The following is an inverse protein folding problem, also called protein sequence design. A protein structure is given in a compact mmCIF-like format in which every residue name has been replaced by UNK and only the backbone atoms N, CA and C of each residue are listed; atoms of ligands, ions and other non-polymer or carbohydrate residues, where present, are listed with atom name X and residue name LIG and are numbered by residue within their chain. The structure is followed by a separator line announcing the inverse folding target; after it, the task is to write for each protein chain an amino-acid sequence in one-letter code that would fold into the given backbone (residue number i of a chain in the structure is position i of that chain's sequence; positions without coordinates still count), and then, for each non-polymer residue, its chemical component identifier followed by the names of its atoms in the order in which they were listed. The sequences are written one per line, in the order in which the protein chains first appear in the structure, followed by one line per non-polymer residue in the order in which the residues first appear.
data_IF_205306538736
#
_entry.id   IF_205306538736
#
_cell.length_a   1.000
_cell.length_b   1.000
_cell.length_c   1.000
_cell.angle_alpha   90.00
_cell.angle_beta   90.00
_cell.angle_gamma   90.00
#
_symmetry.space_group_name_H-M   'P 1'
#
loop_
_entity.id
_entity.type
_entity.pdbx_description
1 polymer ?
#
# COMPACT_ATOMS: atom_id res chain seq x y z
N UNK A 1 36.11 -21.71 -8.88
CA UNK A 1 36.23 -21.89 -7.24
C UNK A 1 35.07 -22.35 -6.61
N UNK A 2 35.15 -23.60 -6.52
CA UNK A 2 33.86 -24.34 -5.77
C UNK A 2 34.28 -23.72 -4.10
N UNK A 3 33.04 -22.86 -3.59
CA UNK A 3 32.63 -22.77 -2.25
C UNK A 3 32.92 -24.06 -1.81
N UNK A 4 33.88 -24.50 -1.06
CA UNK A 4 33.55 -25.48 0.45
C UNK A 4 32.20 -25.13 0.97
N UNK A 5 31.42 -25.84 1.08
CA UNK A 5 30.05 -25.81 2.20
C UNK A 5 30.75 -26.37 3.38
N UNK A 6 30.88 -24.94 4.02
CA UNK A 6 30.82 -25.27 5.86
C UNK A 6 29.47 -25.79 5.97
N UNK A 7 28.96 -26.35 6.24
CA UNK A 7 27.71 -26.92 6.48
C UNK A 7 27.66 -25.90 7.88
N UNK A 8 26.53 -24.76 7.71
CA UNK A 8 25.89 -24.01 8.71
C UNK A 8 25.47 -25.08 9.57
N UNK A 9 25.30 -24.82 11.00
CA UNK A 9 24.17 -25.92 11.68
C UNK A 9 23.19 -25.20 12.28
N UNK A 10 22.89 -24.07 11.18
CA UNK A 10 21.66 -23.52 11.57
C UNK A 10 20.70 -23.03 10.34
N UNK A 11 19.68 -23.23 10.33
CA UNK A 11 18.52 -22.92 9.04
C UNK A 11 18.71 -21.06 8.87
N UNK A 12 18.91 -20.36 9.99
CA UNK A 12 18.69 -18.69 9.63
C UNK A 12 19.41 -18.30 8.49
N UNK A 13 19.35 -17.16 7.62
CA UNK A 13 19.71 -16.62 6.77
C UNK A 13 21.15 -15.57 7.45
N UNK A 14 22.20 -15.75 6.95
CA UNK A 14 23.52 -14.68 7.29
C UNK A 14 23.34 -14.05 6.36
N UNK A 15 22.93 -12.39 6.57
CA UNK A 15 22.74 -11.65 5.38
C UNK A 15 24.17 -10.74 5.15
N UNK A 16 24.45 -11.16 4.12
CA UNK A 16 25.76 -9.92 3.85
C UNK A 16 25.31 -8.54 4.03
N UNK A 17 26.91 -8.13 4.17
CA UNK A 17 27.12 -6.38 4.44
C UNK A 17 26.31 -5.60 3.65
N UNK A 18 25.23 -5.19 3.84
CA UNK A 18 24.78 -4.77 2.84
C UNK A 18 24.49 -2.87 2.93
N UNK A 19 24.85 -2.10 1.80
CA UNK A 19 24.66 -0.52 2.07
C UNK A 19 23.71 0.26 2.50
N UNK A 20 22.45 -0.51 1.95
CA UNK A 20 21.07 -0.26 1.69
C UNK A 20 20.94 0.36 3.27
N UNK A 21 20.94 -0.29 4.20
CA UNK A 21 20.00 0.65 5.27
C UNK A 21 20.87 2.02 6.13
N UNK A 22 22.26 1.82 5.48
CA UNK A 22 23.15 3.33 5.97
C UNK A 22 22.65 4.77 5.00
N UNK A 23 22.87 4.19 3.83
CA UNK A 23 22.30 4.86 2.38
C UNK A 23 20.48 5.36 2.47
N UNK A 24 19.80 4.70 3.04
CA UNK A 24 18.16 4.69 3.00
C UNK A 24 18.03 6.02 4.34
N UNK A 25 19.11 5.63 5.46
CA UNK A 25 18.45 6.18 6.51
C UNK A 25 18.94 7.60 6.42
N UNK A 26 20.39 8.20 5.61
CA UNK A 26 20.34 9.28 5.21
C UNK A 26 20.08 9.97 4.07
N UNK A 27 19.32 9.16 3.28
CA UNK A 27 18.35 9.85 2.09
C UNK A 27 17.06 10.12 2.93
N UNK A 28 16.64 9.16 3.78
CA UNK A 28 15.45 10.09 4.53
C UNK A 28 15.58 11.08 5.45
N UNK A 29 16.69 11.26 5.68
CA UNK A 29 16.69 12.63 6.61
C UNK A 29 16.85 13.77 5.92
N UNK A 30 17.73 13.71 5.21
CA UNK A 30 17.82 14.49 3.48
C UNK A 30 16.10 14.83 2.85
N UNK A 31 15.17 13.93 2.68
CA UNK A 31 14.35 13.90 2.45
C UNK A 31 13.04 15.01 3.41
N UNK A 32 13.65 14.72 4.79
CA UNK A 32 13.02 15.38 5.67
C UNK A 32 13.33 17.06 5.45
N UNK A 33 14.72 17.12 5.45
CA UNK A 33 15.23 18.64 5.31
C UNK A 33 14.72 19.15 4.17
N UNK A 34 14.52 18.30 2.69
CA UNK A 34 13.89 18.50 1.68
C UNK A 34 12.80 19.05 1.53
N UNK A 35 11.78 18.40 3.00
CA UNK A 35 10.39 19.06 2.97
C UNK A 35 10.27 19.91 3.31
N UNK A 36 11.28 20.45 4.79
CA UNK A 36 11.40 21.56 5.80
C UNK A 36 11.44 22.64 4.51
N UNK A 37 12.52 22.66 3.74
CA UNK A 37 13.19 23.49 3.10
C UNK A 37 12.35 23.96 1.80
N UNK A 38 10.96 22.82 1.44
CA UNK A 38 10.62 22.93 0.45
C UNK A 38 9.10 24.10 1.09
N UNK A 39 8.92 23.87 2.32
CA UNK A 39 7.57 24.48 3.12
C UNK A 39 8.15 25.80 3.56
N UNK A 40 9.74 26.39 4.08
CA UNK A 40 10.20 27.73 4.38
C UNK A 40 10.05 28.57 3.28
N UNK A 41 10.90 28.25 1.89
CA UNK A 41 11.80 28.22 0.58
C UNK A 41 11.03 28.18 -0.19
N UNK A 42 10.14 27.26 -0.46
CA UNK A 42 9.54 26.95 -1.93
C UNK A 42 9.99 26.64 -2.59
N UNK A 43 11.81 25.32 -1.97
CA UNK A 43 12.65 25.13 -3.28
C UNK A 43 12.01 23.55 -2.94
N UNK A 44 11.77 22.76 -3.85
CA UNK A 44 11.75 22.06 -4.06
C UNK A 44 12.73 20.92 -4.65
N UNK A 45 13.64 21.10 -5.19
CA UNK A 45 15.08 20.69 -5.56
C UNK A 45 15.68 19.42 -4.81
N UNK A 46 15.84 19.88 -3.40
CA UNK A 46 16.09 18.80 -2.88
C UNK A 46 15.65 17.92 -2.19
N UNK A 47 13.95 17.90 -2.05
CA UNK A 47 12.99 16.83 -2.21
C UNK A 47 12.91 15.79 -2.99
N UNK A 48 12.89 16.49 -4.55
CA UNK A 48 12.63 15.64 -5.86
C UNK A 48 13.73 14.81 -5.81
N UNK A 49 14.98 15.53 -5.75
CA UNK A 49 16.20 14.69 -5.70
C UNK A 49 16.43 13.45 -4.60
N UNK A 50 16.02 13.93 -3.20
CA UNK A 50 16.43 12.78 -2.16
C UNK A 50 15.23 12.03 -2.85
N UNK A 51 14.23 12.25 -2.88
CA UNK A 51 13.28 11.32 -3.34
C UNK A 51 12.90 9.69 -4.72
N UNK A 52 13.75 10.74 -5.55
CA UNK A 52 13.99 9.96 -6.59
C UNK A 52 15.42 8.72 -6.27
N UNK A 53 15.95 9.36 -5.50
CA UNK A 53 17.62 7.91 -4.63
C UNK A 53 16.81 7.84 -3.85
N UNK A 54 16.15 7.88 -3.13
CA UNK A 54 15.38 6.65 -2.42
C UNK A 54 14.56 5.79 -3.12
N UNK A 55 13.99 5.98 -4.27
CA UNK A 55 12.75 5.01 -4.75
C UNK A 55 14.30 3.76 -5.46
N UNK A 56 15.53 4.39 -5.85
CA UNK A 56 16.58 3.64 -6.86
C UNK A 56 17.02 2.94 -5.11
N UNK A 57 17.36 3.39 -4.35
CA UNK A 57 17.58 2.74 -2.86
C UNK A 57 16.98 1.23 -2.75
N UNK A 58 15.45 1.73 -2.64
CA UNK A 58 14.06 0.61 -2.28
C UNK A 58 14.37 -0.96 -3.15
N UNK A 59 14.41 -0.12 -4.83
CA UNK A 59 14.69 -0.84 -6.03
C UNK A 59 15.65 -1.71 -5.72
N UNK A 60 16.76 -0.94 -5.52
CA UNK A 60 17.94 -2.31 -5.07
C UNK A 60 18.58 -2.72 -4.24
N UNK A 61 17.71 -2.50 -3.18
CA UNK A 61 17.62 -3.31 -1.85
C UNK A 61 16.27 -4.37 -1.99
N UNK A 62 15.20 -4.48 -2.81
CA UNK A 62 14.32 -5.44 -2.80
C UNK A 62 14.49 -6.20 -3.60
N UNK A 63 15.64 -5.85 -4.73
CA UNK A 63 16.41 -7.01 -5.92
C UNK A 63 17.45 -7.54 -5.20
N UNK A 64 17.84 -7.72 -4.04
CA UNK A 64 19.01 -8.10 -3.32
C UNK A 64 17.77 -9.19 -3.13
N UNK A 65 16.79 -8.35 -2.15
CA UNK A 65 16.12 -9.44 -1.22
C UNK A 65 15.77 -11.22 -2.44
N UNK A 66 15.25 -10.82 -3.33
CA UNK A 66 15.08 -11.09 -4.77
C UNK A 66 16.32 -12.42 -4.91
N UNK A 67 17.18 -11.97 -5.15
CA UNK A 67 18.56 -12.59 -5.04
C UNK A 67 18.55 -13.85 -4.34
N UNK A 68 18.60 -13.14 -2.74
CA UNK A 68 19.11 -14.11 -1.75
C UNK A 68 18.20 -15.16 -1.94
N UNK A 69 16.60 -14.73 -1.92
CA UNK A 69 15.45 -15.90 -1.72
C UNK A 69 15.67 -16.89 -2.94
N UNK A 70 16.28 -16.22 -4.35
CA UNK A 70 15.48 -17.37 -5.71
C UNK A 70 17.02 -17.36 -5.87
N UNK A 71 18.13 -16.87 -6.08
CA UNK A 71 19.24 -17.91 -7.09
C UNK A 71 20.34 -18.24 -5.78
N UNK A 72 20.33 -17.34 -4.96
CA UNK A 72 21.19 -18.22 -3.81
C UNK A 72 20.19 -19.25 -2.84
N UNK A 73 19.32 -18.83 -2.85
CA UNK A 73 18.67 -20.27 -2.05
C UNK A 73 18.30 -20.16 -0.56
N UNK A 74 18.57 -18.61 -0.11
CA UNK A 74 18.97 -19.08 1.91
C UNK A 74 17.41 -18.40 2.31
N UNK A 75 16.27 -19.02 1.63
CA UNK A 75 15.34 -18.87 2.45
C UNK A 75 14.85 -20.28 2.97
N UNK A 76 15.25 -20.68 3.68
CA UNK A 76 14.38 -21.62 3.86
C UNK A 76 13.51 -21.79 4.75
N UNK A 77 12.89 -22.55 5.12
CA UNK A 77 11.48 -23.07 5.56
C UNK A 77 11.42 -21.85 7.15
N UNK A 78 12.30 -21.76 8.07
CA UNK A 78 12.36 -20.64 9.01
C UNK A 78 12.36 -19.38 8.78
N UNK A 79 13.32 -19.02 7.97
CA UNK A 79 13.68 -17.54 7.20
C UNK A 79 12.02 -17.71 6.50
N UNK A 80 11.42 -18.25 5.92
CA UNK A 80 10.20 -17.72 5.19
C UNK A 80 8.97 -17.39 6.41
N UNK A 81 9.32 -18.52 7.30
CA UNK A 81 8.13 -18.23 8.78
C UNK A 81 8.38 -16.83 9.37
N UNK A 82 9.80 -16.17 9.23
CA UNK A 82 10.66 -15.08 9.82
C UNK A 82 9.57 -14.11 8.83
N UNK A 83 9.50 -14.09 7.68
CA UNK A 83 9.27 -12.99 6.78
C UNK A 83 7.64 -13.08 7.25
N UNK A 84 7.08 -14.25 6.92
CA UNK A 84 5.57 -14.31 7.00
C UNK A 84 4.88 -13.20 8.29
N UNK A 85 5.62 -13.68 9.43
CA UNK A 85 5.19 -13.01 11.49
C UNK A 85 5.56 -11.30 10.54
N UNK A 86 6.74 -10.81 10.04
CA UNK A 86 7.41 -9.84 9.68
C UNK A 86 6.35 -8.87 9.14
N UNK A 87 5.61 -9.53 7.76
CA UNK A 87 4.28 -9.37 7.20
C UNK A 87 3.48 -8.87 7.89
N UNK A 88 2.65 -9.89 8.99
CA UNK A 88 1.73 -9.69 9.67
C UNK A 88 2.09 -8.29 10.45
N UNK A 89 2.72 -8.56 11.05
CA UNK A 89 2.70 -7.58 12.23
C UNK A 89 3.08 -6.09 11.20
N UNK A 90 3.71 -6.01 10.19
CA UNK A 90 3.60 -4.88 9.41
C UNK A 90 1.94 -4.29 8.73
N UNK A 91 1.31 -5.29 8.65
CA UNK A 91 -0.10 -5.08 8.79
C UNK A 91 -1.17 -4.45 9.92
N UNK A 92 -0.17 -4.97 10.93
CA UNK A 92 -0.97 -4.75 12.07
C UNK A 92 -0.55 -3.54 12.47
N UNK A 93 0.56 -2.57 12.14
CA UNK A 93 0.80 -1.45 12.47
C UNK A 93 0.33 -0.75 11.14
N UNK A 94 0.07 -0.72 10.42
CA UNK A 94 -0.90 -0.57 9.22
C UNK A 94 -2.07 0.00 10.03
N UNK A 95 -2.98 -1.15 10.30
CA UNK A 95 -4.50 -1.18 10.82
C UNK A 95 -4.15 -0.38 11.89
N UNK A 96 -3.26 -0.17 12.88
CA UNK A 96 -3.53 0.75 13.90
C UNK A 96 -2.84 2.35 13.68
N UNK A 97 -2.45 2.46 12.22
CA UNK A 97 -2.56 3.78 11.66
C UNK A 97 -3.46 4.20 11.71
N UNK A 98 -4.74 3.47 10.27
CA UNK A 98 -6.07 4.26 10.09
C UNK A 98 -6.82 4.03 11.14
N UNK A 99 -6.64 3.14 12.47
CA UNK A 99 -7.28 3.37 13.25
C UNK A 99 -7.42 4.63 13.55
N UNK A 100 -6.26 5.28 14.25
CA UNK A 100 -5.71 7.02 14.38
C UNK A 100 -6.97 7.76 13.44
N UNK A 101 -7.08 7.80 12.58
CA UNK A 101 -7.60 8.51 11.65
C UNK A 101 -9.46 8.28 11.54
N UNK A 102 -9.63 6.85 11.82
CA UNK A 102 -11.21 6.81 12.28
C UNK A 102 -11.13 6.91 13.58
N UNK A 103 -10.35 6.98 14.70
CA UNK A 103 -10.77 7.58 15.91
C UNK A 103 -11.17 8.72 16.06
N UNK A 104 -10.12 9.45 15.19
CA UNK A 104 -10.50 11.36 14.58
C UNK A 104 -11.55 11.35 14.63
N UNK A 105 -11.83 10.85 13.14
CA UNK A 105 -13.10 10.73 12.63
C UNK A 105 -14.32 10.56 13.93
N UNK A 106 -14.66 10.05 13.97
CA UNK A 106 -15.61 9.61 15.07
C UNK A 106 -16.12 10.07 15.64
N UNK A 107 -14.34 11.25 16.95
CA UNK A 107 -14.47 11.84 17.81
C UNK A 107 -15.32 13.55 17.10
N UNK A 108 -14.64 13.76 15.59
CA UNK A 108 -15.50 14.43 15.14
C UNK A 108 -16.90 14.36 14.95
N UNK A 109 -17.59 13.71 14.00
CA UNK A 109 -18.90 12.62 13.90
C UNK A 109 -19.67 12.77 15.15
N UNK A 110 -19.57 12.23 16.12
CA UNK A 110 -20.09 11.78 17.36
C UNK A 110 -20.39 13.73 18.32
N UNK A 111 -19.38 14.04 18.53
CA UNK A 111 -19.69 15.49 18.94
C UNK A 111 -19.23 16.99 18.21
N UNK A 112 -19.40 16.97 17.07
CA UNK A 112 -19.07 18.33 16.37
C UNK A 112 -19.19 19.85 17.04
N UNK A 113 -18.26 20.26 16.44
CA UNK A 113 -17.70 21.82 17.78
C UNK A 113 -19.13 22.83 17.43
N UNK A 114 -19.00 23.65 18.22
CA UNK A 114 -19.71 24.86 18.04
C UNK A 114 -19.71 25.68 16.92
N UNK A 115 -17.86 25.60 16.59
CA UNK A 115 -17.54 26.42 15.46
C UNK A 115 -17.90 25.86 13.73
N UNK A 116 -18.83 24.51 13.93
CA UNK A 116 -19.06 24.00 12.50
C UNK A 116 -20.48 23.72 12.57
N UNK A 117 -20.93 24.70 13.52
CA UNK A 117 -22.69 24.91 13.72
C UNK A 117 -23.39 23.73 14.19
N UNK A 118 -22.66 22.69 15.09
CA UNK A 118 -23.13 21.27 15.76
C UNK A 118 -23.71 20.56 15.03
N UNK A 119 -23.46 20.08 13.48
CA UNK A 119 -23.74 19.27 12.57
C UNK A 119 -22.72 19.02 11.84
N UNK A 120 -22.57 17.29 11.34
CA UNK A 120 -22.32 17.14 10.59
C UNK A 120 -22.38 15.95 9.49
N UNK A 121 -22.13 16.44 8.50
CA UNK A 121 -20.89 17.68 7.12
C UNK A 121 -21.65 19.35 8.04
N UNK A 122 -20.48 19.82 8.35
CA UNK A 122 -20.54 21.45 8.06
C UNK A 122 -21.53 21.83 7.07
N UNK A 123 -22.18 22.72 7.87
CA UNK A 123 -23.33 23.41 6.78
C UNK A 123 -22.19 24.08 5.53
N UNK A 124 -22.75 24.09 4.08
CA UNK A 124 -21.93 24.18 2.87
C UNK A 124 -21.39 23.37 2.60
N UNK A 125 -20.76 22.74 3.38
CA UNK A 125 -19.89 20.88 2.72
C UNK A 125 -20.97 19.92 2.04
N UNK A 126 -20.88 19.73 0.44
CA UNK A 126 -21.84 18.96 -0.12
C UNK A 126 -21.26 17.98 -0.32
N UNK A 127 -21.30 16.92 0.19
CA UNK A 127 -20.66 15.37 0.10
C UNK A 127 -20.93 14.41 -0.72
N UNK A 128 -20.48 14.01 -1.36
CA UNK A 128 -20.54 12.67 -2.61
C UNK A 128 -21.92 11.83 -2.13
N UNK A 129 -22.72 11.75 -3.03
CA UNK A 129 -24.11 10.22 -3.07
C UNK A 129 -23.03 9.42 -3.13
N UNK A 130 -23.33 8.54 -1.52
CA UNK A 130 -22.20 7.41 -1.91
C UNK A 130 -22.49 6.31 -2.95
N UNK A 131 -23.68 5.97 -3.54
CA UNK A 131 -23.82 5.39 -4.46
C UNK A 131 -23.67 5.51 -6.10
N UNK A 132 -22.98 6.74 -6.02
CA UNK A 132 -22.11 7.23 -6.86
C UNK A 132 -20.49 6.63 -7.16
N UNK A 133 -20.02 7.48 -7.75
CA UNK A 133 -18.67 6.91 -7.82
C UNK A 133 -17.72 6.16 -6.43
N UNK A 134 -18.16 6.51 -5.52
CA UNK A 134 -18.08 5.52 -4.13
C UNK A 134 -18.24 4.44 -4.29
N UNK A 135 -19.53 3.72 -4.67
CA UNK A 135 -19.62 2.89 -4.44
C UNK A 135 -19.57 2.13 -6.05
N UNK A 136 -19.03 2.35 -7.28
CA UNK A 136 -18.19 2.14 -8.04
C UNK A 136 -16.68 1.10 -7.70
N UNK A 137 -16.50 2.19 -7.00
CA UNK A 137 -14.82 2.29 -6.28
C UNK A 137 -15.07 1.13 -5.67
N UNK A 138 -15.84 0.93 -4.65
CA UNK A 138 -15.80 -0.69 -3.46
C UNK A 138 -16.06 -1.51 -4.53
N UNK A 139 -17.02 -1.88 -6.10
CA UNK A 139 -16.83 -2.78 -6.72
C UNK A 139 -15.52 -2.66 -7.40
N UNK A 140 -14.97 -1.97 -7.57
CA UNK A 140 -13.90 -2.35 -8.85
C UNK A 140 -12.80 -2.91 -7.59
N UNK A 141 -12.86 -2.22 -6.39
CA UNK A 141 -11.62 -3.09 -5.02
C UNK A 141 -12.32 -4.86 -4.78
N UNK A 142 -13.54 -4.79 -4.98
CA UNK A 142 -14.00 -6.17 -4.50
C UNK A 142 -13.52 -6.83 -5.68
N UNK A 143 -13.77 -7.06 -6.85
CA UNK A 143 -14.07 -7.86 -8.03
C UNK A 143 -12.41 -7.69 -7.99
N UNK A 144 -11.24 -6.81 -7.87
CA UNK A 144 -9.85 -6.95 -7.68
C UNK A 144 -9.77 -7.66 -6.38
N UNK A 145 -10.26 -7.72 -5.50
CA UNK A 145 -9.76 -9.02 -4.42
C UNK A 145 -9.92 -10.28 -4.92
N UNK A 146 -11.72 -10.19 -5.93
CA UNK A 146 -11.96 -11.81 -6.17
C UNK A 146 -10.47 -12.14 -7.34
N UNK A 147 -10.10 -11.27 -8.02
CA UNK A 147 -9.46 -11.17 -9.06
C UNK A 147 -7.91 -12.01 -8.81
N UNK A 148 -7.54 -11.28 -7.48
CA UNK A 148 -6.25 -11.77 -6.79
C UNK A 148 -6.00 -13.30 -6.48
N UNK A 149 -7.63 -13.29 -5.82
CA UNK A 149 -7.59 -15.06 -4.94
C UNK A 149 -7.82 -16.18 -6.15
N UNK A 150 -8.62 -15.64 -7.50
CA UNK A 150 -8.09 -16.51 -8.44
C UNK A 150 -6.96 -16.48 -9.22
N UNK A 151 -6.34 -15.60 -8.99
CA UNK A 151 -4.94 -15.55 -9.38
C UNK A 151 -3.61 -16.56 -8.50
N UNK A 152 -4.06 -16.49 -7.46
CA UNK A 152 -3.61 -17.43 -6.24
C UNK A 152 -3.88 -18.67 -6.32
N UNK A 153 -5.19 -18.66 -7.03
CA UNK A 153 -5.63 -19.95 -6.77
C UNK A 153 -5.03 -21.15 -8.25
N UNK A 154 -4.76 -20.36 -9.20
CA UNK A 154 -4.12 -20.45 -10.21
C UNK A 154 -2.43 -20.78 -10.66
N UNK A 155 -1.55 -19.81 -9.38
CA UNK A 155 -0.71 -20.27 -9.07
C UNK A 155 -0.19 -21.65 -8.47
N UNK A 156 -1.00 -22.17 -7.45
CA UNK A 156 -1.14 -23.45 -6.71
C UNK A 156 -1.63 -24.62 -7.62
N UNK A 157 -2.00 -24.75 -8.11
CA UNK A 157 -2.83 -25.56 -9.30
C UNK A 157 -1.42 -25.51 -10.99
N UNK A 158 -1.06 -24.61 -10.73
CA UNK A 158 0.36 -24.40 -11.94
C UNK A 158 -0.16 -24.05 -13.09
N UNK A 159 -1.49 -23.58 -13.26
CA UNK A 159 -2.50 -23.01 -14.22
C UNK A 159 -1.46 -21.45 -14.17
N UNK A 160 -0.46 -21.36 -15.05
CA UNK A 160 0.15 -19.94 -15.33
C UNK A 160 -0.92 -19.12 -15.99
N UNK A 161 -1.95 -19.54 -16.45
CA UNK A 161 -2.70 -18.46 -17.39
C UNK A 161 -3.90 -17.56 -16.45
N UNK A 162 -3.97 -18.95 -15.75
CA UNK A 162 -5.29 -18.23 -14.55
C UNK A 162 -4.28 -17.08 -13.94
N UNK A 163 -3.14 -17.37 -13.06
CA UNK A 163 -2.28 -16.57 -12.34
C UNK A 163 -2.28 -15.05 -13.11
N UNK A 164 -1.27 -15.27 -14.52
CA UNK A 164 -1.09 -14.03 -15.18
C UNK A 164 -2.52 -13.53 -15.25
N UNK A 165 -4.07 -14.02 -16.12
CA UNK A 165 -4.98 -13.17 -16.30
C UNK A 165 -5.58 -12.74 -14.63
N UNK A 166 -5.45 -13.68 -13.71
CA UNK A 166 -6.22 -12.58 -12.78
C UNK A 166 -5.31 -11.61 -11.96
N UNK A 167 -3.47 -11.78 -12.36
CA UNK A 167 -2.78 -10.81 -11.32
C UNK A 167 -3.14 -9.55 -12.69
N UNK A 168 -3.11 -9.85 -13.58
CA UNK A 168 -3.32 -8.48 -14.58
C UNK A 168 -4.81 -7.77 -14.29
N UNK A 169 -5.48 -8.45 -14.07
CA UNK A 169 -6.95 -7.39 -13.98
C UNK A 169 -7.07 -7.00 -12.83
N UNK A 170 -6.17 -7.74 -11.28
CA UNK A 170 -6.38 -6.67 -10.23
C UNK A 170 -5.69 -5.44 -10.61
N UNK A 171 -4.68 -5.51 -11.35
CA UNK A 171 -3.96 -4.43 -11.64
C UNK A 171 -4.26 -3.27 -12.07
N UNK A 172 -4.82 -4.41 -13.15
CA UNK A 172 -6.04 -2.83 -14.14
C UNK A 172 -6.64 -2.34 -12.79
N UNK A 173 -7.68 -2.99 -12.46
CA UNK A 173 -8.87 -2.33 -11.35
C UNK A 173 -8.56 -1.83 -10.45
N UNK A 174 -7.06 -2.00 -9.96
CA UNK A 174 -6.23 -0.96 -8.54
C UNK A 174 -6.03 0.62 -9.50
N UNK A 175 -5.71 0.42 -11.36
CA UNK A 175 -5.42 1.45 -11.58
C UNK A 175 -6.81 2.29 -11.99
N UNK A 176 -7.60 1.82 -12.53
CA UNK A 176 -8.80 2.03 -12.68
C UNK A 176 -9.78 3.06 -11.52
N UNK A 177 -9.61 2.37 -10.37
CA UNK A 177 -9.63 2.80 -8.71
C UNK A 177 -8.91 4.27 -8.81
N UNK A 178 -7.75 4.12 -8.80
CA UNK A 178 -7.21 5.40 -8.48
C UNK A 178 -7.13 6.27 -9.37
N UNK A 179 -7.74 6.34 -10.77
CA UNK A 179 -8.24 6.91 -12.14
C UNK A 179 -9.87 7.95 -11.32
N UNK A 180 -10.25 6.90 -10.66
CA UNK A 180 -11.91 7.71 -10.47
C UNK A 180 -11.37 8.16 -9.25
N UNK A 181 -10.71 8.04 -8.54
CA UNK A 181 -10.28 8.56 -7.00
C UNK A 181 -10.09 9.98 -7.25
N UNK A 182 -9.04 9.93 -8.22
CA UNK A 182 -8.85 11.43 -8.90
C UNK A 182 -9.47 12.48 -9.83
N UNK A 183 -10.39 11.38 -10.22
CA UNK A 183 -11.47 12.45 -10.67
C UNK A 183 -12.49 12.69 -9.52
N UNK A 184 -12.84 11.84 -8.80
CA UNK A 184 -13.58 12.07 -7.51
C UNK A 184 -12.72 13.74 -6.63
N UNK A 185 -11.52 13.71 -6.35
CA UNK A 185 -11.18 14.91 -5.94
C UNK A 185 -11.21 16.15 -6.33
N UNK A 186 -11.25 16.17 -8.38
CA UNK A 186 -11.40 17.16 -8.86
C UNK A 186 -12.85 17.69 -9.01
N UNK A 187 -13.93 16.81 -9.00
CA UNK A 187 -15.14 16.90 -8.90
C UNK A 187 -15.39 17.51 -7.38
N UNK A 188 -14.70 17.52 -6.13
CA UNK A 188 -14.98 18.05 -5.25
C UNK A 188 -15.86 19.38 -4.67
N UNK A 189 -16.66 19.29 -4.07
CA UNK A 189 -16.93 20.78 -3.53
C UNK A 189 -16.52 21.22 -2.62
N UNK A 190 -15.24 21.01 -2.01
CA UNK A 190 -14.84 21.30 -0.82
C UNK A 190 -13.45 20.38 -0.30
N UNK A 191 -11.81 21.13 -0.31
CA UNK A 191 -10.86 21.21 -0.34
C UNK A 191 -10.41 20.66 0.96
N UNK A 192 -8.72 20.05 1.26
CA UNK A 192 -8.88 20.10 2.52
C UNK A 192 -8.36 20.57 3.66
N UNK A 193 -8.53 22.30 2.88
CA UNK A 193 -8.44 23.62 4.03
C UNK A 193 -10.07 23.59 4.51
N UNK A 194 -10.96 23.04 3.99
CA UNK A 194 -12.39 23.70 4.40
C UNK A 194 -12.95 22.95 5.35
N UNK A 195 -12.99 23.30 6.83
CA UNK A 195 -12.70 22.51 7.97
C UNK A 195 -12.78 21.27 8.48
N UNK A 196 -12.73 20.86 9.52
CA UNK A 196 -12.39 19.18 10.07
C UNK A 196 -12.69 18.37 9.39
N UNK A 197 -13.76 18.56 8.34
CA UNK A 197 -14.33 17.92 7.45
C UNK A 197 -13.81 17.30 6.55
N UNK A 198 -13.37 18.53 5.72
CA UNK A 198 -12.11 18.32 4.12
C UNK A 198 -11.22 17.74 4.71
N UNK A 199 -10.31 17.71 6.01
CA UNK A 199 -8.76 17.55 6.54
C UNK A 199 -9.48 15.91 6.86
N UNK A 200 -9.90 15.98 7.04
CA UNK A 200 -10.35 14.31 8.05
C UNK A 200 -10.72 13.26 6.58
N UNK A 201 -11.36 13.81 6.15
CA UNK A 201 -11.41 13.06 4.43
C UNK A 201 -11.05 13.05 3.57
N UNK A 202 -10.18 14.28 3.44
CA UNK A 202 -8.75 13.87 1.90
C UNK A 202 -7.26 13.21 2.92
N UNK A 203 -7.70 13.36 4.30
CA UNK A 203 -5.92 12.25 5.00
C UNK A 203 -6.69 10.76 5.17
N UNK A 204 -7.69 10.47 5.58
CA UNK A 204 -8.26 9.05 5.34
C UNK A 204 -8.20 8.53 3.93
N UNK A 205 -8.48 9.32 2.82
CA UNK A 205 -9.11 8.77 1.38
C UNK A 205 -7.51 8.79 1.09
N UNK A 206 -7.00 9.92 1.10
CA UNK A 206 -5.39 9.90 0.54
C UNK A 206 -4.59 9.25 0.95
N UNK A 207 -4.46 9.07 2.41
CA UNK A 207 -3.75 8.14 2.94
C UNK A 207 -3.70 6.69 2.46
N UNK A 208 -5.25 6.19 2.28
CA UNK A 208 -6.42 5.09 1.71
C UNK A 208 -5.31 5.19 0.16
N UNK A 209 -5.51 5.97 -0.54
CA UNK A 209 -4.84 6.01 -1.65
C UNK A 209 -3.51 5.67 -2.19
N UNK A 210 -2.73 6.56 -1.37
CA UNK A 210 -1.66 5.60 -0.89
C UNK A 210 -1.24 4.46 -0.69
N UNK A 211 -1.77 3.91 -0.22
CA UNK A 211 -1.46 2.61 0.20
C UNK A 211 -2.20 1.91 -1.03
N UNK A 212 -3.24 2.02 -1.75
CA UNK A 212 -3.56 1.70 -3.29
C UNK A 212 -2.24 1.58 -3.74
N UNK A 213 -1.58 2.75 -4.27
CA UNK A 213 -0.60 2.96 -5.26
C UNK A 213 0.38 2.12 -4.86
N UNK A 214 0.82 2.02 -3.48
CA UNK A 214 1.94 0.93 -3.03
C UNK A 214 1.58 -0.44 -3.75
N UNK A 215 0.03 -0.86 -3.07
CA UNK A 215 -0.65 -2.03 -3.67
C UNK A 215 -0.37 -2.24 -5.06
N UNK A 216 -0.55 -1.81 -5.83
CA UNK A 216 -0.34 -1.94 -7.35
C UNK A 216 0.87 -1.69 -7.76
N UNK A 217 1.95 -1.19 -7.36
CA UNK A 217 3.63 -1.21 -7.64
C UNK A 217 3.99 -2.45 -7.03
N UNK A 218 3.59 -3.08 -5.95
CA UNK A 218 4.07 -4.30 -5.37
C UNK A 218 3.24 -5.67 -6.63
N UNK A 219 1.88 -5.57 -6.75
CA UNK A 219 1.18 -6.23 -7.72
C UNK A 219 2.17 -6.49 -9.13
N UNK A 220 2.79 -5.02 -9.44
CA UNK A 220 3.25 -5.06 -10.68
C UNK A 220 4.83 -5.50 -10.35
N UNK A 221 5.60 -5.46 -9.45
CA UNK A 221 6.62 -5.84 -9.64
C UNK A 221 6.60 -7.14 -9.72
N UNK A 222 5.48 -8.59 -8.61
CA UNK A 222 4.95 -9.83 -8.64
C UNK A 222 4.81 -10.26 -10.17
N UNK A 223 4.27 -8.83 -10.77
CA UNK A 223 3.68 -9.52 -12.18
C UNK A 223 4.99 -9.87 -13.66
N UNK A 224 5.90 -8.37 -13.05
CA UNK A 224 7.55 -8.89 -13.74
C UNK A 224 8.00 -9.90 -13.55
N UNK A 225 7.96 -10.53 -12.31
CA UNK A 225 8.11 -11.63 -11.77
C UNK A 225 7.93 -12.66 -11.87
N UNK A 226 6.44 -12.72 -12.29
CA UNK A 226 6.42 -13.87 -13.20
C UNK A 226 5.96 -13.91 -14.41
N UNK A 227 6.68 -13.06 -14.78
CA UNK A 227 7.08 -13.29 -16.51
C UNK A 227 8.38 -13.56 -16.42
N UNK A 228 9.14 -13.49 -15.77
CA UNK A 228 10.69 -14.29 -15.56
C UNK A 228 10.43 -15.36 -15.21
N UNK A 229 9.19 -15.79 -14.70
CA UNK A 229 9.40 -17.32 -13.93
C UNK A 229 9.96 -17.44 -12.85
N UNK A 230 9.91 -16.83 -12.01
CA UNK A 230 10.56 -16.35 -10.63
C UNK A 230 9.60 -16.90 -9.71
N UNK A 231 8.39 -17.41 -10.03
CA UNK A 231 7.04 -18.66 -8.63
C UNK A 231 7.19 -19.64 -9.23
N UNK A 232 6.70 -20.55 -8.29
CA UNK A 232 6.86 -21.81 -8.77
C UNK A 232 5.17 -22.02 -7.17
N UNK A 233 4.50 -23.50 -7.43
CA UNK A 233 3.28 -23.21 -6.14
C UNK A 233 4.04 -23.78 -4.97
N UNK A 234 4.91 -24.04 -4.75
CA UNK A 234 5.78 -24.19 -3.40
C UNK A 234 6.19 -22.70 -2.86
N UNK A 235 7.00 -22.20 -3.94
CA UNK A 235 7.87 -20.91 -3.56
C UNK A 235 7.07 -19.66 -4.26
N UNK A 236 6.18 -18.81 -3.45
CA UNK A 236 5.56 -17.96 -4.22
C UNK A 236 5.47 -16.46 -3.08
N UNK A 237 6.24 -16.29 -1.89
CA UNK A 237 5.92 -16.04 -0.75
C UNK A 237 5.67 -14.02 -0.88
N UNK A 238 6.86 -13.56 -1.91
CA UNK A 238 6.81 -12.50 -2.01
C UNK A 238 4.97 -11.92 -3.00
N UNK A 239 4.64 -12.80 -3.71
CA UNK A 239 3.21 -12.49 -4.34
C UNK A 239 2.34 -12.91 -2.69
N UNK A 240 2.14 -14.41 -2.35
CA UNK A 240 1.18 -14.15 -0.57
C UNK A 240 1.49 -13.10 -0.07
N UNK A 241 2.48 -12.27 0.06
CA UNK A 241 2.80 -10.97 1.05
C UNK A 241 2.48 -9.99 0.20
N UNK A 242 2.13 -9.51 -0.96
CA UNK A 242 1.50 -8.13 -1.55
C UNK A 242 -0.32 -8.83 -1.97
N UNK A 243 -0.27 -10.20 -2.08
CA UNK A 243 -2.24 -10.37 -1.83
C UNK A 243 -2.51 -9.93 -0.33
N UNK A 244 -1.81 -10.38 0.72
CA UNK A 244 -2.10 -9.82 1.78
C UNK A 244 -2.38 -8.48 2.34
N UNK A 245 -1.33 -7.77 1.72
CA UNK A 245 -1.33 -6.32 1.55
C UNK A 245 -2.12 -5.76 0.84
N UNK A 246 -2.72 -6.64 -0.74
CA UNK A 246 -4.04 -5.84 -1.31
C UNK A 246 -5.41 -6.06 -0.46
N UNK A 247 -5.83 -7.29 -0.14
CA UNK A 247 -7.10 -7.98 0.72
C UNK A 247 -6.74 -6.69 2.22
N UNK A 248 -5.82 -6.53 2.79
CA UNK A 248 -5.68 -5.39 4.11
C UNK A 248 -6.05 -3.85 3.02
N UNK A 249 -5.55 -3.44 1.72
CA UNK A 249 -6.45 -2.18 1.31
C UNK A 249 -7.56 -2.11 0.84
N UNK A 250 -8.47 -3.56 0.58
CA UNK A 250 -9.94 -3.61 0.46
C UNK A 250 -10.45 -3.58 1.43
N UNK A 251 -9.99 -3.91 2.64
CA UNK A 251 -10.32 -4.07 3.89
C UNK A 251 -10.88 -2.40 4.37
N UNK A 252 -9.55 -1.83 4.35
CA UNK A 252 -9.40 -0.14 4.83
C UNK A 252 -10.64 0.28 4.07
N UNK A 253 -11.00 0.20 2.51
CA UNK A 253 -11.41 1.11 1.87
C UNK A 253 -13.14 0.94 2.10
N UNK A 254 -13.67 -0.45 2.64
CA UNK A 254 -14.58 -1.04 3.64
C UNK A 254 -15.38 0.39 4.29
N UNK A 255 -14.35 0.34 5.55
CA UNK A 255 -14.41 1.14 6.46
C UNK A 255 -14.85 2.21 5.98
N UNK A 256 -13.78 3.10 4.97
CA UNK A 256 -13.83 4.24 4.79
C UNK A 256 -15.12 5.03 3.98
N UNK A 257 -15.82 3.62 3.41
CA UNK A 257 -16.68 4.15 2.57
C UNK A 257 -17.89 4.13 3.59
N UNK A 258 -18.32 3.04 4.28
CA UNK A 258 -18.82 2.86 5.07
C UNK A 258 -19.34 4.25 6.26
N UNK A 259 -18.06 4.51 6.97
CA UNK A 259 -18.05 5.66 8.12
C UNK A 259 -17.87 7.39 7.23
N UNK A 260 -16.99 7.41 6.27
CA UNK A 260 -16.82 8.63 5.85
C UNK A 260 -17.87 8.93 4.67
N UNK A 261 -18.50 8.27 3.76
CA UNK A 261 -19.43 8.53 2.49
C UNK A 261 -20.64 8.09 3.38
N UNK A 262 -20.88 7.11 3.82
CA UNK A 262 -22.48 6.24 4.03
C UNK A 262 -22.90 7.25 5.33
N UNK A 263 -22.01 6.79 6.76
CA UNK A 263 -22.54 7.71 8.15
C UNK A 263 -23.02 8.39 8.19
N UNK A 264 -23.04 9.30 7.16
CA UNK A 264 -23.30 10.89 7.00
C UNK A 264 -24.89 11.08 6.56
N UNK A 265 -25.12 10.01 6.46
CA UNK A 265 -26.90 10.07 5.56
C UNK A 265 -27.52 9.43 6.71
N UNK A 266 -27.08 8.61 8.10
CA UNK A 266 -27.57 8.19 9.09
C UNK A 266 -27.86 9.22 10.36
#
# INVERSE_FOLDING_TARGET
MLKMNFSMNHSFHLVTSSPWPLLGSLILFNLMIGFINYVVSMNLKLFIFSFLILQLILFQWWRDVIREGLFLGDHTILVNKGLRLGMFLFIISEVMFFFSFFWMYFHMFLSPSVDIGNLWPPKMIYTFNPMGLPLLNTLLLLCSGYSISMSHFGLLKNNFYMFKLGLFKTILLGLIFLCIQFKEYNECSFTISDSVFGSSFFLLTGFHGLHVVIGVLFLMINYMRLNLYHFSALNHKGFEFASWYWHFVDVVWLFVYLIVYWLIYF
#
